data_IF_476077117944
#
_entry.id   IF_476077117944
#
_cell.length_a   1.000
_cell.length_b   1.000
_cell.length_c   1.000
_cell.angle_alpha   90.00
_cell.angle_beta   90.00
_cell.angle_gamma   90.00
#
_symmetry.space_group_name_H-M   'P 1'
#
loop_
_entity.id
_entity.type
_entity.pdbx_description
1 polymer ?
#
# COMPACT_ATOMS: atom_id res chain seq x y z
N UNK A 1 -9.45 17.57 6.67
CA UNK A 1 -9.10 16.36 7.45
C UNK A 1 -9.22 15.76 6.11
N UNK A 2 -8.19 14.31 6.11
CA UNK A 2 -7.88 13.75 4.70
C UNK A 2 -9.17 12.95 4.83
N UNK A 3 -9.44 12.77 3.46
CA UNK A 3 -10.60 11.77 3.00
C UNK A 3 -10.87 10.32 3.20
N UNK A 4 -9.14 10.10 2.75
CA UNK A 4 -8.56 8.67 2.80
C UNK A 4 -7.11 8.54 3.89
N UNK A 5 -6.88 7.76 4.34
CA UNK A 5 -5.43 8.11 6.03
C UNK A 5 -5.22 6.48 5.42
N UNK A 6 -4.09 6.47 4.93
CA UNK A 6 -2.88 5.02 5.63
C UNK A 6 -1.81 5.34 6.32
N UNK A 7 -1.96 4.62 7.58
CA UNK A 7 -0.62 4.78 7.91
C UNK A 7 -0.64 3.47 8.93
N UNK A 8 1.07 3.40 8.78
CA UNK A 8 1.42 2.52 9.22
C UNK A 8 0.93 0.80 8.74
N UNK A 9 0.74 0.64 7.30
CA UNK A 9 0.22 -0.24 6.52
C UNK A 9 1.08 -1.34 6.39
N UNK A 10 0.99 -2.37 7.03
CA UNK A 10 1.83 -3.33 6.09
C UNK A 10 1.01 -4.42 5.80
N UNK A 11 1.34 -5.19 4.34
CA UNK A 11 0.91 -6.61 3.90
C UNK A 11 2.16 -7.32 3.90
N UNK A 12 2.00 -8.82 4.31
CA UNK A 12 2.45 -9.74 4.63
C UNK A 12 1.74 -11.29 3.78
N UNK A 13 2.32 -11.33 2.90
CA UNK A 13 2.18 -13.36 2.72
C UNK A 13 3.11 -14.36 2.82
N UNK A 14 2.22 -15.31 4.26
CA UNK A 14 3.44 -16.25 3.90
C UNK A 14 3.84 -17.13 2.97
N UNK A 15 4.46 -17.81 2.61
CA UNK A 15 4.44 -18.27 1.64
C UNK A 15 5.36 -19.52 1.93
N UNK A 16 5.05 -20.78 1.96
CA UNK A 16 6.05 -22.07 2.84
C UNK A 16 6.63 -21.18 4.11
N UNK A 17 7.72 -21.12 4.20
CA UNK A 17 8.96 -20.53 5.12
C UNK A 17 9.18 -19.19 5.06
N UNK A 18 8.89 -18.80 4.10
CA UNK A 18 9.17 -17.20 3.84
C UNK A 18 7.99 -16.67 3.96
N UNK A 19 8.47 -15.65 4.25
CA UNK A 19 7.85 -13.85 4.11
C UNK A 19 7.63 -12.98 3.25
N UNK A 20 7.00 -12.71 2.69
CA UNK A 20 7.00 -11.65 1.43
C UNK A 20 6.41 -10.31 2.29
N UNK A 21 6.92 -9.54 1.86
CA UNK A 21 6.16 -7.97 2.55
C UNK A 21 6.08 -7.33 0.98
N UNK A 22 4.57 -7.31 0.63
CA UNK A 22 4.13 -6.92 -0.33
C UNK A 22 4.16 -5.38 -0.20
N UNK A 23 3.81 -4.60 1.12
CA UNK A 23 3.62 -3.64 1.32
C UNK A 23 4.53 -3.50 3.08
N UNK A 24 5.54 -2.64 3.12
CA UNK A 24 6.00 -2.07 4.48
C UNK A 24 5.88 -0.66 4.65
N UNK A 25 5.62 -0.38 6.02
CA UNK A 25 5.18 0.66 6.49
C UNK A 25 4.88 1.86 5.47
N UNK A 26 3.51 1.56 4.54
CA UNK A 26 3.02 2.49 3.81
C UNK A 26 2.38 3.73 5.11
N UNK A 27 2.14 4.82 4.33
CA UNK A 27 2.00 6.13 5.08
C UNK A 27 1.61 6.88 3.27
N UNK A 28 0.08 7.31 3.41
CA UNK A 28 0.00 8.66 2.70
C UNK A 28 -1.62 8.90 3.26
N UNK A 29 -1.73 9.94 2.36
CA UNK A 29 -3.37 10.46 2.58
C UNK A 29 -3.97 11.18 1.72
N UNK A 30 -5.30 11.30 1.19
CA UNK A 30 -5.73 11.70 -0.21
C UNK A 30 -7.32 12.18 0.46
N UNK A 31 -6.97 13.39 -0.17
CA UNK A 31 -7.91 14.90 0.14
C UNK A 31 -9.21 14.18 -0.91
N UNK A 32 -10.57 14.86 -0.39
CA UNK A 32 -11.39 14.71 -1.23
C UNK A 32 -11.36 15.63 -2.02
N UNK A 33 -11.77 14.52 -3.63
CA UNK A 33 -12.01 14.99 -5.14
C UNK A 33 -10.41 15.16 -5.39
N UNK A 34 -9.46 14.55 -5.04
CA UNK A 34 -8.37 14.48 -5.66
C UNK A 34 -8.31 13.05 -6.78
N UNK A 35 -7.66 13.21 -8.07
CA UNK A 35 -7.04 12.18 -8.71
C UNK A 35 -6.10 11.55 -8.22
N UNK A 36 -6.31 10.58 -8.01
CA UNK A 36 -5.15 10.03 -7.66
C UNK A 36 -4.55 8.21 -8.09
N UNK A 37 -3.21 8.46 -9.08
CA UNK A 37 -3.12 7.33 -9.57
C UNK A 37 -1.55 6.35 -8.86
N UNK A 38 -2.17 5.28 -8.65
CA UNK A 38 -0.83 4.14 -7.69
C UNK A 38 0.02 3.83 -8.65
N UNK A 39 0.92 3.99 -9.33
CA UNK A 39 2.24 3.67 -10.25
C UNK A 39 3.65 2.91 -9.57
N UNK A 40 4.28 1.95 -10.47
CA UNK A 40 4.85 1.14 -9.79
C UNK A 40 5.38 -0.19 -10.96
N UNK A 41 6.31 -0.82 -10.96
CA UNK A 41 6.74 -2.33 -11.52
C UNK A 41 5.40 -3.51 -11.08
N UNK A 42 5.39 -4.32 -12.17
CA UNK A 42 4.55 -5.50 -11.49
C UNK A 42 5.43 -5.68 -10.12
N UNK A 43 4.16 -6.80 -9.21
CA UNK A 43 4.77 -7.31 -8.24
C UNK A 43 5.14 -5.62 -7.04
N UNK A 44 5.43 -4.61 -7.76
CA UNK A 44 5.45 -3.75 -6.46
C UNK A 44 4.34 -3.42 -5.22
N UNK A 45 3.42 -4.31 -4.74
CA UNK A 45 2.45 -4.08 -4.20
C UNK A 45 0.99 -3.14 -4.11
N UNK A 46 1.16 -2.58 -5.60
CA UNK A 46 -0.20 -1.78 -6.39
C UNK A 46 -1.32 -2.28 -5.89
N UNK A 47 -1.95 -3.40 -6.10
CA UNK A 47 -3.18 -4.15 -5.89
C UNK A 47 -3.57 -4.35 -4.65
N UNK A 48 -2.75 -4.67 -3.96
CA UNK A 48 -2.54 -5.21 -2.38
C UNK A 48 -2.68 -4.16 -1.68
#
# INVERSE_FOLDING_TARGET
>A
MAYIQVQHLYKRYQMGNEVIEANRDINFTINKGELVIILGSSGAGKYT
#
